data_IF_327093086475
#
_entry.id   IF_327093086475
#
_cell.length_a   1.000
_cell.length_b   1.000
_cell.length_c   1.000
_cell.angle_alpha   90.00
_cell.angle_beta   90.00
_cell.angle_gamma   90.00
#
_symmetry.space_group_name_H-M   'P 1'
#
loop_
_entity.id
_entity.type
_entity.pdbx_description
1 polymer ?
#
# COMPACT_ATOMS: atom_id res chain seq x y z
N UNK A 1 -5.84 -11.09 5.48
CA UNK A 1 -5.17 -10.60 5.19
C UNK A 1 -3.58 -10.11 5.60
N UNK A 2 -3.30 -10.13 6.84
CA UNK A 2 -2.46 -10.00 7.80
C UNK A 2 -1.32 -11.29 7.60
N UNK A 3 -1.98 -12.63 7.36
CA UNK A 3 -1.31 -14.18 7.12
C UNK A 3 -0.30 -13.92 5.93
N UNK A 4 -1.06 -12.96 4.58
CA UNK A 4 -0.24 -12.60 3.18
C UNK A 4 1.23 -12.10 3.82
N UNK A 5 0.93 -10.57 4.00
CA UNK A 5 2.52 -9.81 4.67
C UNK A 5 3.40 -10.87 5.58
N UNK A 6 3.19 -11.42 6.45
CA UNK A 6 4.12 -12.37 7.12
C UNK A 6 4.66 -13.34 5.87
N UNK A 7 4.24 -14.17 4.89
CA UNK A 7 4.19 -14.81 3.78
C UNK A 7 5.65 -13.87 3.26
N UNK A 8 4.97 -12.79 2.77
CA UNK A 8 5.69 -11.72 2.00
C UNK A 8 6.98 -11.07 2.83
N UNK A 9 7.32 -10.97 3.93
CA UNK A 9 8.29 -10.72 5.24
C UNK A 9 9.10 -11.72 5.41
N UNK A 10 8.52 -13.09 5.15
CA UNK A 10 9.63 -14.94 4.75
C UNK A 10 10.12 -14.61 3.73
N UNK A 11 9.80 -13.94 2.53
CA UNK A 11 10.15 -14.47 1.14
C UNK A 11 10.86 -13.23 1.03
N UNK A 12 10.70 -12.17 1.20
CA UNK A 12 11.95 -10.74 1.12
C UNK A 12 12.54 -11.16 1.76
N UNK A 13 13.11 -11.58 3.15
CA UNK A 13 14.30 -11.91 4.28
C UNK A 13 14.81 -13.17 3.44
N UNK A 14 14.38 -13.86 2.72
CA UNK A 14 15.06 -14.94 2.03
C UNK A 14 15.87 -14.61 0.88
N UNK A 15 14.93 -13.02 0.24
CA UNK A 15 16.30 -12.87 -0.87
C UNK A 15 16.87 -12.07 -0.53
N UNK A 16 16.83 -11.39 0.82
CA UNK A 16 18.31 -10.62 1.23
C UNK A 16 19.22 -11.53 1.71
N UNK A 17 18.57 -12.50 2.03
CA UNK A 17 19.93 -13.41 3.20
C UNK A 17 20.24 -14.39 2.43
N UNK A 18 20.01 -15.08 1.11
CA UNK A 18 20.57 -15.98 0.44
C UNK A 18 20.89 -15.76 -1.14
N UNK A 19 20.12 -14.38 -1.30
CA UNK A 19 20.38 -14.15 -2.94
C UNK A 19 21.59 -13.38 -2.89
N UNK A 20 21.55 -12.16 -1.72
CA UNK A 20 22.28 -10.83 -1.85
C UNK A 20 23.17 -10.59 -0.54
N UNK A 21 22.77 -11.92 -0.19
CA UNK A 21 23.85 -12.51 1.27
C UNK A 21 24.18 -10.55 1.82
N UNK A 22 23.04 -9.97 2.03
CA UNK A 22 23.25 -8.74 2.80
C UNK A 22 22.39 -8.32 3.57
N UNK A 23 23.22 -8.41 4.91
CA UNK A 23 23.22 -8.22 6.39
C UNK A 23 22.24 -6.83 6.69
N UNK A 24 22.98 -5.76 6.16
CA UNK A 24 22.43 -4.58 5.51
C UNK A 24 20.81 -4.83 4.89
N UNK A 25 20.75 -4.69 4.35
CA UNK A 25 19.40 -4.90 3.25
C UNK A 25 18.78 -5.63 4.35
N UNK A 26 19.06 -6.42 4.65
CA UNK A 26 17.98 -7.40 6.37
C UNK A 26 17.33 -6.46 7.67
N UNK A 27 18.20 -5.41 7.72
CA UNK A 27 18.44 -4.48 8.81
C UNK A 27 17.54 -3.25 7.90
N UNK A 28 17.91 -2.90 6.90
CA UNK A 28 17.16 -1.28 5.95
C UNK A 28 15.49 -2.08 5.86
N UNK A 29 15.28 -3.52 5.55
CA UNK A 29 13.93 -4.12 5.70
C UNK A 29 13.02 -3.79 7.16
N UNK A 30 13.96 -4.23 7.96
CA UNK A 30 13.44 -4.33 9.59
C UNK A 30 13.15 -2.92 10.14
N UNK A 31 13.64 -2.19 9.68
CA UNK A 31 13.57 -0.80 9.87
C UNK A 31 12.31 -0.07 8.91
N UNK A 32 12.18 -0.04 8.05
CA UNK A 32 11.32 -0.08 6.90
C UNK A 32 9.89 -0.08 7.37
N UNK A 33 9.72 -1.07 7.73
CA UNK A 33 8.16 -2.19 8.76
C UNK A 33 8.11 -1.27 9.79
N UNK A 34 9.52 -1.06 10.45
CA UNK A 34 8.69 -0.18 11.82
C UNK A 34 8.00 1.28 11.65
N UNK A 35 9.03 1.80 10.41
CA UNK A 35 8.79 2.89 10.12
C UNK A 35 7.29 3.50 9.83
N UNK A 36 7.33 2.79 8.03
CA UNK A 36 6.08 2.12 7.38
C UNK A 36 4.75 2.36 8.37
N UNK A 37 4.56 1.47 9.21
CA UNK A 37 3.67 1.21 10.42
C UNK A 37 3.09 2.39 10.86
N UNK A 38 4.01 3.44 11.46
CA UNK A 38 3.45 4.91 11.77
C UNK A 38 2.78 5.53 10.69
N UNK A 39 3.67 5.95 9.38
CA UNK A 39 2.35 6.13 8.53
C UNK A 39 1.50 5.66 7.99
N UNK A 40 1.09 4.49 7.93
CA UNK A 40 0.16 3.81 7.94
C UNK A 40 -0.98 3.56 8.87
N UNK A 41 -0.49 4.20 9.66
CA UNK A 41 -1.51 3.80 11.13
C UNK A 41 -2.71 4.93 11.06
N UNK A 42 -2.18 6.18 10.57
CA UNK A 42 -3.47 7.20 10.79
C UNK A 42 -4.34 6.28 9.00
N UNK A 43 -3.36 6.22 8.08
CA UNK A 43 -4.42 5.79 6.60
C UNK A 43 -5.05 4.79 7.38
N UNK A 44 -5.11 3.54 7.89
CA UNK A 44 -5.92 2.42 8.09
C UNK A 44 -7.18 2.85 8.94
N UNK A 45 -6.96 3.69 9.98
CA UNK A 45 -7.52 4.62 11.23
C UNK A 45 -9.15 5.43 9.85
N UNK A 46 -8.68 6.05 8.94
CA UNK A 46 -9.52 6.99 8.11
C UNK A 46 -10.17 5.88 7.43
N UNK A 47 -9.57 4.73 6.98
CA UNK A 47 -10.06 3.65 5.79
C UNK A 47 -11.04 2.50 6.44
N UNK A 48 -10.62 2.37 7.65
CA UNK A 48 -12.04 1.37 8.50
C UNK A 48 -13.14 2.27 9.09
N UNK A 49 -12.80 3.83 9.41
CA UNK A 49 -13.98 4.21 9.68
C UNK A 49 -14.59 4.11 8.38
N UNK A 50 -13.97 4.65 7.26
CA UNK A 50 -14.68 4.94 5.81
C UNK A 50 -15.54 3.51 5.36
N UNK A 51 -15.19 2.46 5.45
CA UNK A 51 -15.72 1.55 5.71
C UNK A 51 -16.90 1.12 5.75
N UNK A 52 -17.23 1.47 7.00
CA UNK A 52 -18.88 1.45 7.89
C UNK A 52 -19.60 2.34 6.61
N UNK A 53 -19.22 4.11 6.32
CA UNK A 53 -19.70 5.11 6.05
C UNK A 53 -19.97 4.25 3.91
N UNK A 54 -19.14 3.74 3.89
CA UNK A 54 -19.69 2.98 2.49
C UNK A 54 -20.64 2.02 2.41
N UNK A 55 -20.72 0.93 3.41
CA UNK A 55 -21.60 0.12 3.30
C UNK A 55 -22.50 0.48 3.86
N UNK A 56 -23.12 1.73 4.67
CA UNK A 56 -24.53 2.10 5.49
C UNK A 56 -24.76 2.88 3.73
N UNK A 57 -23.74 4.01 3.17
CA UNK A 57 -24.43 4.33 1.81
C UNK A 57 -25.09 3.80 0.74
N UNK A 58 -24.46 2.57 0.32
CA UNK A 58 -24.58 1.50 -0.26
C UNK A 58 -25.54 0.60 0.10
N UNK A 59 -25.81 0.54 1.16
CA UNK A 59 -26.80 -0.49 1.76
C UNK A 59 -28.31 0.72 1.49
N UNK A 60 -27.84 1.84 2.36
CA UNK A 60 -29.20 2.58 1.69
C UNK A 60 -29.66 3.31 0.46
N UNK A 61 -28.61 2.63 -0.67
CA UNK A 61 -28.72 3.09 -2.05
C UNK A 61 -28.53 5.10 -2.23
N UNK A 62 -28.11 5.19 -1.24
CA UNK A 62 -27.50 6.60 -2.00
C UNK A 62 -27.07 6.88 -2.75
N UNK A 63 -26.43 7.51 -3.91
CA UNK A 63 -25.36 7.58 -4.77
C UNK A 63 -24.99 8.32 -4.35
N UNK A 64 -25.33 9.76 -3.82
CA UNK A 64 -24.70 11.05 -4.05
C UNK A 64 -23.75 10.88 -2.30
N UNK A 65 -24.06 10.25 -1.96
CA UNK A 65 -23.46 10.32 -0.36
C UNK A 65 -22.83 8.86 -0.40
N UNK A 66 -22.73 8.17 -1.13
CA UNK A 66 -21.55 7.28 -1.20
C UNK A 66 -20.37 8.25 -1.99
N UNK A 67 -20.43 8.73 -3.05
CA UNK A 67 -19.51 9.20 -3.55
C UNK A 67 -19.11 10.40 -2.85
N UNK A 68 -19.78 11.28 -2.34
CA UNK A 68 -19.25 12.21 -1.55
C UNK A 68 -17.95 11.92 -0.73
N UNK A 69 -18.52 10.66 -0.06
CA UNK A 69 -17.69 9.89 1.23
C UNK A 69 -16.76 9.47 0.86
N UNK A 70 -16.48 8.48 -0.60
CA UNK A 70 -15.49 8.09 -1.49
C UNK A 70 -14.18 9.39 -1.96
N UNK A 71 -15.25 10.02 -2.35
CA UNK A 71 -14.01 11.11 -2.87
C UNK A 71 -13.34 11.47 -1.76
N UNK A 72 -13.89 12.32 -0.67
CA UNK A 72 -13.50 12.68 0.53
C UNK A 72 -12.23 11.53 1.51
N UNK A 73 -12.70 10.58 1.13
CA UNK A 73 -11.61 9.39 1.89
C UNK A 73 -10.56 9.01 1.06
N UNK A 74 -10.96 9.38 -0.32
CA UNK A 74 -9.61 9.02 -1.32
C UNK A 74 -8.53 10.58 -1.01
N UNK A 75 -9.44 11.49 -0.90
CA UNK A 75 -8.75 12.80 -0.83
C UNK A 75 -7.67 12.75 0.46
N UNK A 76 -8.55 12.29 1.16
CA UNK A 76 -7.81 12.09 2.94
C UNK A 76 -6.51 11.18 2.71
N UNK A 77 -6.80 10.30 2.45
CA UNK A 77 -5.49 8.82 2.51
C UNK A 77 -4.36 9.11 1.44
N UNK A 78 -4.82 10.21 0.72
CA UNK A 78 -3.99 10.83 -0.35
C UNK A 78 -2.81 11.83 0.01
N UNK A 79 -3.43 12.70 0.80
CA UNK A 79 -2.72 13.76 1.57
C UNK A 79 -1.98 13.08 2.99
N UNK A 80 -2.33 11.95 3.66
CA UNK A 80 -1.75 11.35 4.38
C UNK A 80 -0.29 11.02 3.97
N UNK A 81 -0.71 9.87 3.08
CA UNK A 81 0.28 9.32 2.11
C UNK A 81 1.47 10.31 1.67
N UNK A 82 0.65 11.37 0.76
CA UNK A 82 1.96 12.51 0.70
C UNK A 82 2.92 13.22 1.21
N UNK A 83 2.34 13.31 2.50
CA UNK A 83 2.59 13.87 3.45
C UNK A 83 4.05 12.77 4.34
N UNK A 84 3.61 11.52 4.34
CA UNK A 84 4.42 10.38 4.13
C UNK A 84 5.58 10.20 3.37
N UNK A 85 5.26 10.30 2.48
CA UNK A 85 6.41 10.79 0.89
C UNK A 85 7.63 11.36 1.34
N UNK A 86 6.49 12.54 1.28
CA UNK A 86 7.34 14.11 1.82
C UNK A 86 8.13 13.76 2.81
N UNK A 87 8.23 13.26 4.04
CA UNK A 87 8.77 12.97 4.93
C UNK A 87 10.12 12.42 4.73
N UNK A 88 9.88 11.06 3.99
CA UNK A 88 10.52 9.97 3.46
C UNK A 88 11.72 10.25 2.49
N UNK A 89 11.20 11.60 1.83
CA UNK A 89 11.85 12.30 0.78
C UNK A 89 12.78 12.94 1.77
N UNK A 90 12.81 13.95 2.28
CA UNK A 90 13.18 15.32 2.91
C UNK A 90 14.35 14.54 4.00
N UNK A 91 13.73 14.12 4.91
CA UNK A 91 14.29 13.89 6.37
C UNK A 91 14.50 12.22 6.26
N UNK A 92 15.42 11.62 5.60
CA UNK A 92 15.53 10.18 5.57
C UNK A 92 16.64 9.72 6.22
N UNK A 93 17.65 10.51 6.36
CA UNK A 93 19.00 9.87 7.10
C UNK A 93 18.41 10.35 8.60
N UNK A 94 17.36 11.20 9.25
CA UNK A 94 16.68 11.85 10.44
C UNK A 94 15.53 10.54 10.78
N UNK A 95 15.49 10.14 10.04
CA UNK A 95 14.37 9.00 10.51
C UNK A 95 14.97 7.68 10.49
N UNK A 96 15.93 7.49 9.65
CA UNK A 96 16.98 5.67 9.98
C UNK A 96 17.97 5.85 11.32
N UNK A 97 18.29 7.25 11.57
CA UNK A 97 19.03 8.05 13.02
C UNK A 97 17.98 7.21 14.25
N UNK A 98 16.69 7.44 13.81
CA UNK A 98 15.99 7.19 15.14
C UNK A 98 16.45 6.08 15.12
N UNK A 99 15.88 4.92 14.32
CA UNK A 99 15.75 3.15 14.73
C UNK A 99 17.02 2.54 14.50
N UNK A 100 17.82 3.03 14.26
CA UNK A 100 19.71 2.84 13.40
C UNK A 100 20.63 2.86 14.57
N UNK A 101 20.44 2.31 16.47
CA UNK A 101 21.14 2.78 17.24
C UNK A 101 22.61 2.04 16.84
N UNK A 102 22.39 1.46 16.09
CA UNK A 102 23.60 1.13 15.65
C UNK A 102 24.70 0.90 14.81
N UNK A 103 24.25 2.06 13.93
CA UNK A 103 25.01 2.46 12.45
C UNK A 103 24.89 1.52 11.16
N UNK A 104 24.33 0.31 11.53
CA UNK A 104 24.33 -0.63 10.53
C UNK A 104 23.73 -0.68 9.16
N UNK A 105 23.00 0.70 9.05
CA UNK A 105 22.01 1.33 7.55
C UNK A 105 23.06 2.64 7.23
N UNK A 106 23.51 1.46 5.79
CA UNK A 106 24.25 2.57 5.00
C UNK A 106 23.64 3.01 4.40
N UNK A 107 24.41 4.21 3.75
CA UNK A 107 23.72 5.38 2.46
C UNK A 107 23.02 4.46 1.29
N UNK A 108 23.35 3.04 1.52
CA UNK A 108 22.07 2.10 0.56
C UNK A 108 20.60 1.62 1.30
N UNK A 109 20.25 2.04 2.63
CA UNK A 109 19.26 2.17 3.57
C UNK A 109 18.30 3.38 3.26
N UNK A 110 19.06 4.75 3.22
CA UNK A 110 18.79 5.99 2.85
C UNK A 110 18.01 5.90 1.15
N UNK A 111 18.56 4.86 0.56
CA UNK A 111 18.12 5.35 -1.14
C UNK A 111 16.68 4.30 -1.06
N UNK A 112 16.92 3.25 -0.56
CA UNK A 112 16.07 2.25 0.17
C UNK A 112 14.67 3.35 0.11
N UNK A 113 15.11 4.05 1.37
CA UNK A 113 13.80 4.69 2.30
C UNK A 113 13.10 5.61 1.08
N UNK A 114 13.95 6.32 0.32
CA UNK A 114 13.53 7.27 -0.86
C UNK A 114 12.52 6.40 -2.29
N UNK A 115 13.09 5.50 -2.34
CA UNK A 115 12.79 4.47 -3.81
C UNK A 115 11.09 4.27 -3.34
N UNK A 116 11.20 3.30 -1.99
CA UNK A 116 9.84 2.72 -1.30
C UNK A 116 9.01 4.12 -1.00
N UNK A 117 9.13 4.90 -0.33
CA UNK A 117 8.25 6.33 -0.21
C UNK A 117 7.40 6.78 -1.60
N UNK A 118 8.00 6.31 -2.76
CA UNK A 118 7.03 6.74 -4.18
C UNK A 118 6.26 5.83 -3.39
N UNK A 119 5.68 4.57 -3.48
CA UNK A 119 4.40 4.02 -3.51
C UNK A 119 3.64 4.60 -2.85
N UNK A 120 3.90 5.51 -2.12
CA UNK A 120 3.03 5.30 -0.60
C UNK A 120 1.86 6.49 -1.16
N UNK A 121 1.67 7.53 -2.19
CA UNK A 121 0.75 8.10 -2.79
C UNK A 121 -0.10 7.03 -3.86
N UNK A 122 0.11 6.19 -4.04
CA UNK A 122 -0.74 4.79 -4.93
C UNK A 122 -0.77 4.21 -4.25
N UNK A 123 -0.97 4.05 -3.13
CA UNK A 123 -0.90 3.27 -1.93
C UNK A 123 -2.37 3.24 -1.90
N UNK A 124 -2.52 4.61 -0.90
CA UNK A 124 -3.67 5.08 -0.54
C UNK A 124 -4.77 5.17 -2.00
N UNK A 125 -4.22 5.12 -3.02
CA UNK A 125 -5.53 4.68 -3.95
C UNK A 125 -5.83 3.12 -3.70
N UNK A 126 -4.52 2.50 -3.62
CA UNK A 126 -4.93 1.01 -4.09
C UNK A 126 -6.10 0.50 -2.65
N UNK A 127 -5.57 0.97 -1.25
CA UNK A 127 -5.89 0.65 -0.02
C UNK A 127 -7.43 1.16 -0.02
N UNK A 128 -7.62 2.31 -0.65
CA UNK A 128 -9.10 2.84 -0.50
C UNK A 128 -10.12 2.43 -1.35
N UNK A 129 -9.20 1.80 -2.25
CA UNK A 129 -10.28 0.65 -3.62
C UNK A 129 -10.59 -0.37 -2.73
N UNK A 130 -9.58 -1.30 -2.37
CA UNK A 130 -9.61 -2.39 -1.41
C UNK A 130 -10.60 -2.43 -0.35
N UNK A 131 -10.66 -1.56 0.42
CA UNK A 131 -11.55 -1.30 1.41
C UNK A 131 -12.71 -0.97 1.01
N UNK A 132 -13.42 -0.33 -0.34
CA UNK A 132 -14.26 0.09 -1.11
C UNK A 132 -14.89 -1.15 -1.81
N UNK A 133 -14.08 -2.11 -1.82
CA UNK A 133 -14.66 -3.69 -2.16
C UNK A 133 -15.05 -4.22 -1.15
N UNK A 134 -14.55 -4.47 0.02
CA UNK A 134 -14.84 -4.76 1.09
C UNK A 134 -16.56 -4.47 1.65
N UNK A 135 -16.53 -3.19 1.93
CA UNK A 135 -17.81 -2.53 2.38
C UNK A 135 -18.95 -2.81 1.55
N UNK A 136 -18.81 -2.86 0.21
CA UNK A 136 -19.92 -3.14 -0.87
C UNK A 136 -20.02 -5.21 -0.94
N UNK A 137 -19.38 -5.95 -0.31
CA UNK A 137 -19.58 -7.25 -0.11
C UNK A 137 -18.50 -8.28 -0.99
N UNK A 138 -17.99 -7.23 -1.99
CA UNK A 138 -16.69 -8.05 -2.79
C UNK A 138 -15.90 -7.86 -2.31
N UNK A 139 -15.79 -8.31 -0.89
CA UNK A 139 -14.23 -9.28 -0.36
C UNK A 139 -13.17 -9.95 -1.08
N UNK A 140 -13.52 -10.82 -1.54
CA UNK A 140 -12.93 -11.70 -2.48
C UNK A 140 -12.37 -11.06 -3.20
N UNK A 141 -12.41 -9.70 -4.08
CA UNK A 141 -11.69 -9.11 -5.19
C UNK A 141 -10.61 -8.53 -4.18
N UNK A 142 -11.35 -7.69 -2.88
CA UNK A 142 -9.93 -7.42 -2.05
C UNK A 142 -9.04 -8.54 -1.74
N UNK A 143 -9.22 -9.39 -1.27
CA UNK A 143 -8.63 -10.53 -1.33
C UNK A 143 -7.12 -10.57 -2.65
N UNK A 144 -7.92 -10.76 -3.57
CA UNK A 144 -7.48 -11.11 -4.63
C UNK A 144 -6.16 -10.14 -5.11
N UNK A 145 -6.92 -8.59 -4.79
CA UNK A 145 -5.89 -7.30 -5.14
C UNK A 145 -4.57 -7.49 -3.85
N UNK A 146 -4.41 -7.88 -2.87
CA UNK A 146 -3.84 -8.30 -2.07
C UNK A 146 -3.22 -9.18 -2.20
N UNK A 147 -3.57 -10.52 -2.42
CA UNK A 147 -2.47 -11.45 -2.83
C UNK A 147 -1.54 -11.22 -4.19
N UNK A 148 -2.23 -10.36 -5.08
CA UNK A 148 -1.63 -10.55 -6.39
C UNK A 148 -0.32 -9.25 -6.29
N UNK A 149 -0.98 -8.18 -5.26
CA UNK A 149 0.55 -7.46 -4.83
C UNK A 149 1.10 -7.84 -4.19
N UNK A 150 1.11 -8.70 -2.90
CA UNK A 150 2.00 -9.29 -2.39
C UNK A 150 2.77 -10.23 -2.62
N UNK A 151 2.12 -11.42 -2.99
CA UNK A 151 2.64 -12.54 -3.51
C UNK A 151 2.83 -12.76 -5.47
N UNK A 152 1.76 -12.19 -6.02
CA UNK A 152 1.51 -12.25 -7.18
C UNK A 152 2.65 -11.46 -7.91
N UNK A 153 2.86 -10.21 -7.33
CA UNK A 153 4.04 -9.35 -8.37
C UNK A 153 4.95 -8.60 -7.17
N UNK A 154 5.09 -8.80 -6.22
CA UNK A 154 6.08 -8.01 -5.62
C UNK A 154 7.40 -8.99 -5.17
N UNK A 155 6.69 -10.21 -4.88
CA UNK A 155 7.78 -11.66 -4.59
C UNK A 155 8.68 -11.60 -5.68
N UNK A 156 7.74 -12.25 -7.15
CA UNK A 156 8.77 -12.25 -8.10
C UNK A 156 9.22 -11.35 -8.51
N UNK A 157 8.90 -9.94 -8.62
CA UNK A 157 10.05 -8.72 -8.72
C UNK A 157 10.54 -8.58 -7.84
N UNK A 158 10.50 -8.83 -6.84
CA UNK A 158 11.90 -8.71 -5.95
C UNK A 158 12.78 -9.59 -6.29
N UNK A 159 12.42 -11.10 -6.70
CA UNK A 159 13.60 -12.18 -6.91
C UNK A 159 14.14 -11.32 -8.21
N UNK A 160 13.59 -11.45 -9.45
CA UNK A 160 13.92 -10.91 -10.34
C UNK A 160 14.73 -9.87 -10.57
N UNK A 161 14.64 -8.54 -9.80
CA UNK A 161 15.55 -7.52 -9.21
C UNK A 161 16.85 -7.70 -8.96
N UNK A 162 16.76 -8.86 -8.16
CA UNK A 162 17.92 -9.70 -6.90
C UNK A 162 18.47 -10.53 -7.86
N UNK A 163 18.18 -11.01 -8.94
CA UNK A 163 18.74 -12.04 -9.85
C UNK A 163 19.96 -11.26 -10.73
N UNK A 164 18.85 -10.15 -11.43
CA UNK A 164 19.62 -9.47 -12.56
C UNK A 164 20.46 -8.62 -12.32
N UNK A 165 20.37 -7.55 -11.44
CA UNK A 165 21.07 -6.59 -11.09
C UNK A 165 22.07 -6.73 -9.53
N UNK A 166 21.56 -8.14 -8.95
CA UNK A 166 22.43 -8.07 -8.19
C UNK A 166 22.55 -7.03 -7.32
N UNK A 167 22.04 -6.05 -6.74
CA UNK A 167 21.91 -5.05 -5.84
C UNK A 167 20.51 -4.61 -5.14
N UNK A 168 20.87 -4.79 -3.60
CA UNK A 168 19.80 -4.16 -2.36
C UNK A 168 18.86 -3.31 -2.92
N UNK A 169 19.46 -2.36 -3.68
CA UNK A 169 19.15 -0.93 -4.14
C UNK A 169 17.73 -1.11 -5.27
N UNK A 170 18.56 -2.11 -6.39
CA UNK A 170 17.34 -2.48 -7.17
C UNK A 170 16.27 -3.10 -6.97
N UNK A 171 16.21 -3.92 -5.85
CA UNK A 171 15.10 -4.92 -5.03
C UNK A 171 14.23 -3.95 -4.71
N UNK A 172 14.05 -2.68 -4.11
CA UNK A 172 13.15 -1.74 -3.32
C UNK A 172 12.32 -1.37 -4.25
N UNK A 173 12.51 -1.33 -6.09
CA UNK A 173 11.49 -1.56 -6.92
C UNK A 173 10.53 -2.07 -6.82
N UNK A 174 10.61 -3.20 -6.16
CA UNK A 174 9.18 -3.98 -6.51
C UNK A 174 7.97 -3.56 -5.33
N UNK A 175 8.04 -2.96 -4.66
CA UNK A 175 7.08 -1.94 -4.01
C UNK A 175 5.83 -1.29 -4.57
N UNK A 176 7.12 -0.49 -5.86
CA UNK A 176 6.08 0.01 -6.72
C UNK A 176 5.83 -0.72 -7.54
N UNK A 177 6.27 -1.60 -8.17
CA UNK A 177 5.78 -2.16 -9.40
C UNK A 177 4.44 -2.84 -9.10
N UNK A 178 4.53 -3.86 -7.87
CA UNK A 178 3.55 -4.50 -7.21
C UNK A 178 2.81 -3.02 -6.58
N UNK A 179 2.47 -2.30 -6.79
CA UNK A 179 1.62 -0.95 -6.13
C UNK A 179 1.14 -0.58 -7.36
N UNK A 180 1.64 -0.03 -8.33
CA UNK A 180 0.63 0.06 -9.71
C UNK A 180 0.19 -1.26 -10.41
N UNK A 181 0.47 -2.70 -10.08
CA UNK A 181 0.20 -3.56 -10.47
C UNK A 181 -1.44 -3.82 -9.67
N UNK A 182 -1.25 -3.91 -8.35
CA UNK A 182 -2.52 -3.43 -7.53
C UNK A 182 -3.42 -2.54 -7.50
N UNK A 183 -3.08 -1.41 -8.10
CA UNK A 183 -4.08 -0.13 -8.14
C UNK A 183 -4.73 -0.18 -9.68
N UNK A 184 -4.14 -0.85 -10.69
CA UNK A 184 -4.35 -1.39 -11.88
C UNK A 184 -5.96 -1.99 -12.01
N UNK A 185 -5.26 -3.16 -11.71
CA UNK A 185 -6.29 -4.44 -11.06
C UNK A 185 -7.62 -3.69 -10.46
N UNK A 186 -7.34 -2.79 -9.05
CA UNK A 186 -8.42 -2.22 -8.49
C UNK A 186 -9.03 -0.97 -9.36
N UNK A 187 -8.59 -0.57 -10.32
CA UNK A 187 -9.18 0.76 -10.93
C UNK A 187 -10.41 0.00 -11.63
N UNK A 188 -9.72 -1.20 -12.78
CA UNK A 188 -10.49 -1.66 -14.06
C UNK A 188 -11.61 -2.41 -13.05
N UNK A 189 -11.49 -3.14 -11.83
CA UNK A 189 -12.75 -3.72 -11.28
C UNK A 189 -13.19 -3.01 -10.43
N UNK A 190 -13.14 -1.80 -9.98
CA UNK A 190 -13.64 -0.47 -9.84
C UNK A 190 -14.83 0.28 -10.42
N UNK A 191 -13.96 0.05 -11.62
CA UNK A 191 -15.12 0.94 -13.12
C UNK A 191 -16.01 -0.15 -13.17
N UNK A 192 -16.02 -1.25 -13.19
CA UNK A 192 -16.79 -2.04 -13.87
C UNK A 192 -18.12 -2.06 -12.80
N UNK A 193 -18.12 -2.57 -11.37
CA UNK A 193 -18.73 -2.64 -10.42
C UNK A 193 -19.44 -1.08 -10.06
N UNK A 194 -18.62 0.32 -10.12
CA UNK A 194 -19.13 1.63 -10.24
C UNK A 194 -20.28 1.65 -11.14
N UNK A 195 -20.07 1.35 -12.91
CA UNK A 195 -20.90 1.02 -13.76
C UNK A 195 -22.31 -0.07 -13.81
N UNK A 196 -22.07 -0.68 -13.12
CA UNK A 196 -23.13 -1.98 -12.65
C UNK A 196 -23.90 -1.59 -11.24
N UNK A 197 -23.59 -1.37 -10.37
CA UNK A 197 -24.00 -0.95 -8.85
C UNK A 197 -24.50 0.25 -8.17
N UNK A 198 -23.13 1.12 -8.39
CA UNK A 198 -22.83 2.42 -7.92
C UNK A 198 -23.93 3.29 -8.78
N UNK A 199 -23.35 3.04 -10.13
CA UNK A 199 -24.46 4.38 -11.28
C UNK A 199 -26.03 4.42 -11.17
N UNK A 200 -25.98 2.88 -11.09
CA UNK A 200 -27.74 2.44 -11.37
C UNK A 200 -28.53 3.37 -9.52
N UNK A 201 -28.24 3.62 -8.62
CA UNK A 201 -28.39 4.41 -7.69
C UNK A 201 -29.15 4.91 -7.61
N UNK A 202 -30.86 5.50 -7.36
CA UNK A 202 -30.70 6.41 -6.82
C UNK A 202 -29.86 7.64 -6.51
N UNK A 203 -30.31 8.88 -6.42
CA UNK A 203 -29.64 10.16 -5.75
C UNK A 203 -29.83 10.20 -4.23
N UNK A 204 -30.89 9.41 -3.57
CA UNK A 204 -31.27 9.63 -2.55
C UNK A 204 -32.15 10.76 -2.32
N UNK A 205 -32.80 10.87 -1.34
CA UNK A 205 -33.10 12.54 -1.22
C UNK A 205 -32.23 13.30 -0.10
N UNK A 206 -32.47 14.47 -0.67
CA UNK A 206 -31.38 15.33 -0.11
C UNK A 206 -32.01 15.59 1.24
N UNK A 207 -32.05 15.57 2.85
CA UNK A 207 -31.67 15.70 3.45
C UNK A 207 -30.91 16.85 3.88
#
# INVERSE_FOLDING_TARGET
MQSIGSIMNVGMNAIFSRILMSNAGIATFGVYFKVQSIVFMPLFGVTNASMSIFAYNYGARNRLRFKKAWKMTLCVTAIIMSIGTLLFQLFPQQIVSLFDSEGKITAEGIAAFRIISLHFPIAAASITISVTFQAIGHGIKSMFMSILRQLGVLLPAALVLALVFKSVESVWWCFVIAEFSAVTFGIISLTKIWKHEIEPMPDGAAV
#
